data_IF_657895180583
#
_entry.id   IF_657895180583
#
_cell.length_a   1.000
_cell.length_b   1.000
_cell.length_c   1.000
_cell.angle_alpha   90.00
_cell.angle_beta   90.00
_cell.angle_gamma   90.00
#
_symmetry.space_group_name_H-M   'P 1'
#
loop_
_entity.id
_entity.type
_entity.pdbx_description
1 polymer ?
#
# COMPACT_ATOMS: atom_id res chain seq x y z
N UNK A 1 -19.62 3.20 17.37
CA UNK A 1 -17.92 3.27 17.70
C UNK A 1 -17.93 4.93 17.54
N UNK A 2 -16.81 5.29 18.66
CA UNK A 2 -16.72 6.71 18.26
C UNK A 2 -15.00 7.06 18.01
N UNK A 3 -14.73 7.75 17.38
CA UNK A 3 -13.31 8.07 16.84
C UNK A 3 -12.80 9.19 17.05
N UNK A 4 -11.77 9.61 18.03
CA UNK A 4 -11.66 10.97 18.19
C UNK A 4 -9.90 10.95 18.41
N UNK A 5 -9.66 12.26 17.81
CA UNK A 5 -7.74 12.60 17.93
C UNK A 5 -7.70 12.57 19.25
N UNK A 6 -6.55 12.17 20.26
CA UNK A 6 -6.18 12.06 20.98
C UNK A 6 -4.33 12.74 21.47
N UNK A 7 -4.02 12.86 20.10
CA UNK A 7 -2.83 13.75 20.11
C UNK A 7 -2.18 12.87 18.63
N UNK A 8 -1.08 13.90 18.32
CA UNK A 8 -0.09 13.60 17.41
C UNK A 8 0.95 14.03 17.44
N UNK A 9 1.82 13.65 16.59
CA UNK A 9 3.20 14.14 16.60
C UNK A 9 3.80 14.05 14.90
N UNK A 10 5.11 14.83 14.68
CA UNK A 10 5.64 14.97 13.69
C UNK A 10 6.74 14.11 13.93
N UNK A 11 6.90 12.94 12.47
CA UNK A 11 7.92 12.03 12.34
C UNK A 11 9.03 13.06 11.91
N UNK A 12 10.00 12.51 12.67
CA UNK A 12 11.32 12.81 12.45
C UNK A 12 12.44 12.09 12.30
N UNK A 13 13.52 12.91 11.63
CA UNK A 13 14.35 11.64 11.59
C UNK A 13 15.87 11.21 12.50
N UNK A 14 16.95 10.61 12.05
CA UNK A 14 17.43 10.35 13.69
C UNK A 14 18.36 11.72 14.11
N UNK A 15 18.19 12.87 13.26
CA UNK A 15 18.64 13.93 13.81
C UNK A 15 17.77 14.49 14.64
N UNK A 16 16.60 14.40 14.46
CA UNK A 16 15.34 15.20 14.82
C UNK A 16 15.11 16.10 13.94
N UNK A 17 15.14 16.13 12.71
CA UNK A 17 14.35 16.56 11.64
C UNK A 17 13.19 16.45 11.34
N UNK A 18 11.84 17.03 10.64
CA UNK A 18 10.62 16.57 10.70
C UNK A 18 11.25 16.36 9.38
N UNK A 19 10.82 14.81 8.78
CA UNK A 19 10.23 14.86 7.22
C UNK A 19 9.89 15.42 6.86
N UNK A 20 9.91 15.60 5.21
CA UNK A 20 9.05 16.61 4.26
C UNK A 20 8.18 15.62 3.22
N UNK A 21 6.96 15.76 2.85
CA UNK A 21 6.20 14.96 1.95
C UNK A 21 6.49 15.72 0.44
N UNK A 22 7.71 16.42 0.36
CA UNK A 22 8.02 17.60 -1.02
C UNK A 22 8.16 16.21 -2.02
N UNK A 23 8.57 16.18 -3.24
CA UNK A 23 9.06 14.96 -4.48
C UNK A 23 10.70 15.39 -4.23
N UNK A 24 11.48 14.94 -3.76
CA UNK A 24 12.80 15.04 -3.56
C UNK A 24 13.80 15.26 -4.76
N UNK A 25 12.71 15.15 -6.04
CA UNK A 25 13.61 15.55 -7.24
C UNK A 25 14.98 14.21 -7.60
N UNK A 26 16.07 14.29 -8.41
CA UNK A 26 17.56 13.64 -7.98
C UNK A 26 18.15 13.83 -6.66
N UNK A 27 17.93 14.32 -5.66
CA UNK A 27 18.46 15.08 -4.42
C UNK A 27 18.30 13.55 -3.55
N UNK A 28 19.89 13.14 -3.43
CA UNK A 28 19.97 11.86 -2.34
C UNK A 28 20.64 12.56 -1.10
N UNK A 29 20.17 12.25 0.24
CA UNK A 29 21.10 12.35 1.21
C UNK A 29 21.38 10.52 1.39
N UNK A 30 22.67 10.72 1.79
CA UNK A 30 23.31 9.33 2.62
C UNK A 30 23.98 9.34 3.76
N UNK A 31 23.23 8.39 4.93
CA UNK A 31 23.48 8.23 5.98
C UNK A 31 24.03 6.74 6.35
N UNK A 32 24.86 6.30 6.73
CA UNK A 32 25.09 4.89 7.65
C UNK A 32 25.10 4.13 6.20
N UNK A 33 25.45 4.71 5.19
CA UNK A 33 25.49 3.30 3.53
C UNK A 33 23.85 3.34 3.16
N UNK A 34 23.11 4.23 3.59
CA UNK A 34 21.84 4.15 2.91
C UNK A 34 21.29 5.73 2.54
N UNK A 35 20.91 5.40 1.28
CA UNK A 35 20.25 6.63 0.20
C UNK A 35 19.03 6.64 0.71
N UNK A 36 18.17 8.08 1.35
CA UNK A 36 17.53 8.67 1.37
C UNK A 36 17.07 9.75 0.02
N UNK A 37 15.48 9.73 0.12
CA UNK A 37 15.35 10.62 -1.28
C UNK A 37 15.36 11.57 0.22
N UNK A 38 15.47 13.42 -1.02
CA UNK A 38 15.51 14.65 -0.40
C UNK A 38 16.00 15.47 -1.42
N UNK A 39 15.30 16.42 -0.83
CA UNK A 39 15.36 17.35 -1.78
C UNK A 39 16.93 18.32 -2.16
N UNK A 40 16.98 18.38 -3.25
CA UNK A 40 18.53 19.29 -3.13
C UNK A 40 18.61 20.96 -2.60
N UNK A 41 17.72 21.20 -3.14
CA UNK A 41 17.33 22.60 -2.67
C UNK A 41 15.87 22.98 -2.85
N UNK A 42 15.36 24.33 -1.97
CA UNK A 42 14.25 24.81 -1.79
C UNK A 42 13.55 24.69 -0.64
N UNK A 43 12.49 24.34 -0.16
CA UNK A 43 11.41 23.85 0.78
C UNK A 43 11.84 21.99 1.01
N UNK A 44 12.26 21.72 2.09
CA UNK A 44 12.57 20.24 2.43
C UNK A 44 14.28 20.11 2.18
N UNK A 45 14.74 21.22 1.54
CA UNK A 45 15.98 20.87 1.29
C UNK A 45 17.13 19.63 2.46
N UNK A 46 17.66 18.92 2.43
CA UNK A 46 18.66 18.13 3.29
C UNK A 46 17.65 17.69 4.19
N UNK A 47 16.02 17.39 4.25
CA UNK A 47 15.32 16.66 5.27
C UNK A 47 15.12 15.34 3.99
N UNK A 48 14.85 13.83 5.10
CA UNK A 48 14.73 13.20 4.23
C UNK A 48 13.23 12.99 3.81
N UNK A 49 12.44 13.01 2.38
CA UNK A 49 11.22 12.49 1.42
C UNK A 49 10.62 11.74 2.12
N UNK A 50 9.41 11.30 2.55
CA UNK A 50 8.60 10.53 2.96
C UNK A 50 7.04 10.74 2.11
N UNK A 51 6.95 9.75 1.39
CA UNK A 51 5.70 9.23 0.57
C UNK A 51 4.90 7.97 1.63
N UNK A 52 4.78 8.60 2.87
CA UNK A 52 4.22 7.42 4.18
C UNK A 52 2.61 6.74 3.27
N UNK A 53 3.25 5.32 3.34
CA UNK A 53 1.87 4.49 2.65
C UNK A 53 1.38 3.80 4.11
N UNK A 54 2.02 2.46 4.05
CA UNK A 54 1.64 1.38 5.06
C UNK A 54 2.29 2.00 6.57
N UNK A 55 1.48 0.76 7.47
CA UNK A 55 2.11 1.40 8.48
C UNK A 55 1.83 0.23 9.98
N UNK A 56 2.85 -0.68 10.07
CA UNK A 56 2.99 -1.47 10.94
C UNK A 56 3.42 -1.50 12.35
N UNK A 57 2.61 -1.50 13.65
CA UNK A 57 3.21 -1.46 14.78
C UNK A 57 3.75 -2.81 15.21
N UNK A 58 4.42 -2.38 16.54
CA UNK A 58 5.47 -3.69 17.26
C UNK A 58 4.50 -3.53 18.56
N UNK A 59 4.78 -4.54 19.09
CA UNK A 59 4.52 -4.71 20.60
C UNK A 59 4.53 -3.86 21.33
N UNK A 60 6.12 -2.96 21.48
CA UNK A 60 6.79 -2.22 21.86
C UNK A 60 6.67 -1.50 21.65
N UNK A 61 6.00 -0.86 20.84
CA UNK A 61 5.51 1.19 20.73
C UNK A 61 6.01 1.30 19.31
N UNK A 62 7.23 0.83 19.23
CA UNK A 62 8.04 1.17 17.70
C UNK A 62 7.04 0.94 16.77
N UNK A 63 7.22 1.52 15.64
CA UNK A 63 6.51 0.97 13.79
C UNK A 63 7.16 1.30 12.96
N UNK A 64 6.86 0.62 11.81
CA UNK A 64 7.52 0.75 10.78
C UNK A 64 6.40 1.32 9.69
N UNK A 65 6.75 2.22 8.86
CA UNK A 65 6.34 2.59 7.80
C UNK A 65 7.00 2.85 6.41
N UNK A 66 5.95 1.92 5.80
CA UNK A 66 6.76 2.02 4.26
C UNK A 66 7.03 3.77 3.23
N UNK A 67 7.83 3.74 2.08
CA UNK A 67 7.70 4.64 1.61
C UNK A 67 7.42 4.66 0.34
N UNK A 68 6.83 5.42 -0.13
CA UNK A 68 6.58 5.34 -2.12
C UNK A 68 7.60 5.80 -2.90
N UNK A 69 8.54 6.97 -2.52
CA UNK A 69 9.38 7.56 -3.10
C UNK A 69 10.42 6.75 -3.06
N UNK A 70 11.34 6.27 -1.97
CA UNK A 70 12.35 5.23 -2.08
C UNK A 70 11.34 3.71 -1.13
N UNK A 71 10.89 2.99 -2.03
CA UNK A 71 10.51 1.55 -1.62
C UNK A 71 11.33 1.17 -0.63
N UNK A 72 11.45 1.80 0.44
CA UNK A 72 12.01 1.71 1.68
C UNK A 72 10.97 1.35 2.77
N UNK A 73 11.77 1.29 3.89
CA UNK A 73 11.06 0.70 5.20
C UNK A 73 11.83 1.60 6.09
N UNK A 74 10.65 2.73 6.81
CA UNK A 74 11.38 3.55 8.08
C UNK A 74 10.67 2.73 9.34
N UNK A 75 11.70 2.59 10.14
CA UNK A 75 11.54 2.24 11.52
C UNK A 75 11.75 3.23 12.70
N UNK A 76 10.38 3.89 13.51
CA UNK A 76 10.14 4.62 14.47
C UNK A 76 10.37 4.16 15.23
N UNK A 77 10.66 5.55 16.87
CA UNK A 77 10.00 5.21 18.14
C UNK A 77 8.53 5.49 18.62
N UNK A 78 8.33 4.92 19.31
CA UNK A 78 6.97 5.39 19.81
C UNK A 78 6.64 7.26 19.81
N UNK A 79 7.25 7.59 19.63
CA UNK A 79 7.72 9.45 19.46
C UNK A 79 7.63 9.84 18.60
N UNK A 80 7.58 8.50 17.36
CA UNK A 80 8.06 9.17 15.86
C UNK A 80 9.16 9.77 15.83
N UNK A 81 10.56 9.20 16.28
CA UNK A 81 11.81 9.57 15.93
C UNK A 81 12.16 8.04 14.87
N UNK A 82 12.89 8.59 14.01
CA UNK A 82 13.66 7.52 13.11
C UNK A 82 14.82 6.81 14.03
N UNK A 83 14.51 5.59 14.20
CA UNK A 83 15.60 4.57 15.10
C UNK A 83 16.53 3.65 13.72
N UNK A 84 15.53 4.02 12.64
CA UNK A 84 16.55 2.98 11.29
C UNK A 84 15.58 2.66 10.21
N UNK A 85 16.16 2.26 9.82
CA UNK A 85 15.58 1.99 7.76
C UNK A 85 15.93 0.70 7.23
N UNK A 86 15.38 0.47 6.22
CA UNK A 86 15.49 -0.81 5.55
C UNK A 86 15.60 -0.81 4.20
N UNK A 87 16.41 -0.37 3.29
CA UNK A 87 17.05 0.28 2.11
C UNK A 87 15.53 -0.87 0.82
N UNK A 88 15.64 -0.03 -0.21
CA UNK A 88 14.94 -0.71 -1.03
C UNK A 88 15.98 -1.73 -1.50
N UNK A 89 15.43 -3.09 -2.08
CA UNK A 89 16.55 -4.07 -2.45
C UNK A 89 16.55 -3.75 -4.04
N UNK A 90 17.29 -3.94 -4.77
CA UNK A 90 18.24 -3.40 -6.11
C UNK A 90 17.13 -3.19 -7.14
N UNK A 91 15.94 -4.63 -7.15
CA UNK A 91 14.78 -4.68 -8.50
C UNK A 91 14.12 -3.88 -8.07
N UNK A 92 13.76 -2.98 -6.91
CA UNK A 92 13.17 -2.01 -6.87
C UNK A 92 13.41 -0.91 -6.83
N UNK A 93 14.98 -0.18 -6.95
CA UNK A 93 15.62 0.74 -6.87
C UNK A 93 14.78 1.83 -8.20
N UNK A 94 14.04 2.86 -8.04
CA UNK A 94 14.16 3.53 -9.24
C UNK A 94 15.45 3.69 -10.17
N UNK A 95 15.36 3.75 -10.95
CA UNK A 95 16.78 4.17 -11.91
C UNK A 95 16.01 4.74 -12.91
N UNK A 96 17.13 6.28 -13.28
CA UNK A 96 16.92 7.15 -14.29
C UNK A 96 18.54 7.15 -15.23
N UNK A 97 18.44 6.81 -16.12
CA UNK A 97 19.35 7.09 -17.03
C UNK A 97 21.05 6.39 -16.36
N UNK A 98 20.66 5.14 -15.67
CA UNK A 98 21.70 4.57 -15.23
C UNK A 98 21.88 4.67 -13.49
N UNK A 99 21.03 5.69 -13.12
CA UNK A 99 21.53 6.75 -11.81
C UNK A 99 20.28 6.40 -10.84
N UNK A 100 20.58 5.91 -9.85
CA UNK A 100 19.32 5.50 -8.35
C UNK A 100 18.76 7.67 -8.97
N UNK A 101 17.33 7.81 -8.69
CA UNK A 101 16.40 8.95 -9.08
C UNK A 101 15.41 8.71 -8.24
N UNK A 102 14.85 9.11 -7.11
CA UNK A 102 13.97 8.91 -6.48
C UNK A 102 12.42 9.98 -6.63
N UNK A 103 12.79 10.82 -7.85
CA UNK A 103 11.70 11.50 -8.14
C UNK A 103 9.96 10.77 -8.50
N UNK A 104 9.41 11.75 -8.07
CA UNK A 104 7.92 11.15 -8.94
C UNK A 104 7.44 12.13 -10.11
N UNK A 105 8.73 13.02 -10.54
CA UNK A 105 8.21 13.78 -11.21
C UNK A 105 8.60 13.62 -12.95
N UNK A 106 8.84 12.41 -12.75
CA UNK A 106 9.39 11.54 -14.20
C UNK A 106 9.28 10.41 -13.98
N UNK A 107 9.41 9.54 -15.24
CA UNK A 107 9.27 8.00 -14.97
C UNK A 107 10.38 7.20 -14.90
N UNK A 108 10.87 6.13 -14.16
CA UNK A 108 12.18 5.55 -13.84
C UNK A 108 11.87 4.73 -15.01
N UNK A 109 12.85 4.52 -15.58
CA UNK A 109 13.85 3.55 -16.33
C UNK A 109 13.81 1.64 -15.82
N UNK A 110 14.13 1.50 -14.76
CA UNK A 110 13.52 0.13 -13.97
C UNK A 110 13.23 0.81 -12.70
N UNK A 111 13.09 -0.29 -11.81
CA UNK A 111 12.08 -0.10 -10.76
C UNK A 111 10.82 0.28 -10.12
N UNK A 112 10.81 0.95 -9.25
CA UNK A 112 9.16 1.09 -8.72
C UNK A 112 8.52 1.90 -9.43
N UNK A 113 7.35 2.20 -10.06
CA UNK A 113 6.44 3.05 -10.97
C UNK A 113 6.72 4.13 -10.08
N UNK A 114 6.40 5.59 -10.81
CA UNK A 114 6.06 6.68 -9.93
C UNK A 114 4.91 6.52 -9.55
N UNK A 115 5.00 6.73 -8.23
CA UNK A 115 3.83 6.40 -7.35
C UNK A 115 2.94 5.63 -6.99
N UNK A 116 3.69 4.57 -7.15
CA UNK A 116 3.43 3.24 -6.51
C UNK A 116 4.84 2.67 -6.31
N UNK A 117 5.09 3.13 -4.91
CA UNK A 117 6.28 2.39 -4.58
C UNK A 117 5.44 1.43 -3.05
N UNK A 118 6.39 1.09 -2.05
CA UNK A 118 5.80 0.18 -1.40
C UNK A 118 4.55 0.76 -0.43
N UNK A 119 3.62 0.24 -0.94
CA UNK A 119 1.97 0.63 -0.51
C UNK A 119 1.54 0.22 0.70
N UNK A 120 1.61 -0.98 0.97
CA UNK A 120 1.57 -2.06 2.15
C UNK A 120 2.65 -2.15 3.07
N UNK A 121 2.45 -2.28 4.53
CA UNK A 121 3.20 -2.92 5.53
C UNK A 121 2.57 -4.10 6.71
N UNK A 122 2.90 -4.96 7.31
CA UNK A 122 2.43 -5.36 7.95
C UNK A 122 3.33 -6.54 9.09
N UNK A 123 3.31 -6.53 10.37
CA UNK A 123 3.61 -7.34 11.21
C UNK A 123 3.13 -8.43 11.44
N UNK A 124 3.85 -9.69 11.37
CA UNK A 124 3.01 -11.08 11.68
C UNK A 124 2.94 -10.75 13.41
N UNK A 125 1.50 -11.77 13.57
CA UNK A 125 1.01 -11.96 14.81
C UNK A 125 1.98 -12.33 15.95
N UNK A 126 2.78 -13.21 15.81
CA UNK A 126 4.45 -13.52 16.24
C UNK A 126 5.55 -12.18 16.27
N UNK A 127 5.24 -11.32 15.88
CA UNK A 127 6.23 -10.38 15.96
C UNK A 127 7.68 -10.38 15.17
N UNK A 128 7.80 -11.67 14.71
CA UNK A 128 8.93 -12.54 14.31
C UNK A 128 9.13 -11.69 12.64
N UNK A 129 8.26 -11.89 11.52
CA UNK A 129 8.41 -10.77 10.49
C UNK A 129 7.45 -9.67 9.87
N UNK A 130 8.20 -9.20 9.30
CA UNK A 130 7.72 -7.48 8.70
C UNK A 130 7.41 -7.91 7.22
N UNK A 131 6.84 -7.81 6.50
CA UNK A 131 6.16 -8.06 5.04
C UNK A 131 5.64 -6.59 4.43
N UNK A 132 5.66 -6.65 3.34
CA UNK A 132 5.50 -5.43 2.56
C UNK A 132 4.81 -5.73 1.43
N UNK A 133 4.68 -4.97 0.62
CA UNK A 133 4.16 -5.14 -0.57
C UNK A 133 4.73 -4.13 -1.64
N UNK A 134 4.90 -4.13 -2.73
CA UNK A 134 4.86 -2.85 -4.07
C UNK A 134 3.77 -2.64 -4.32
N UNK A 135 3.04 -1.71 -4.41
CA UNK A 135 1.51 -1.32 -5.06
C UNK A 135 1.26 -1.70 -6.87
N UNK A 136 1.78 -1.86 -7.49
CA UNK A 136 2.05 -2.45 -9.07
C UNK A 136 3.19 -3.43 -9.35
N UNK A 137 3.25 -3.93 -10.10
CA UNK A 137 4.54 -4.12 -11.11
C UNK A 137 5.70 -3.34 -11.13
N UNK A 138 7.21 -3.44 -10.81
CA UNK A 138 7.56 -3.15 -11.86
C UNK A 138 8.15 -2.49 -12.86
N UNK A 139 8.80 -1.87 -13.52
CA UNK A 139 9.36 -0.92 -14.94
C UNK A 139 9.40 -2.25 -15.52
N UNK A 140 10.31 -2.73 -15.48
CA UNK A 140 10.87 -3.73 -16.50
C UNK A 140 10.23 -5.10 -16.23
N UNK A 141 9.13 -5.16 -15.46
CA UNK A 141 8.09 -6.23 -15.70
C UNK A 141 6.98 -6.19 -16.42
N UNK A 142 6.59 -5.06 -17.00
CA UNK A 142 5.75 -4.64 -18.09
C UNK A 142 5.90 -4.11 -19.43
N UNK A 143 4.93 -3.74 -20.00
CA UNK A 143 5.17 -3.76 -21.24
C UNK A 143 4.61 -1.73 -21.53
N UNK A 144 5.34 -1.24 -20.84
CA UNK A 144 5.32 0.28 -20.75
C UNK A 144 3.98 1.01 -20.64
N UNK A 145 3.24 1.16 -21.68
CA UNK A 145 2.20 1.80 -22.23
C UNK A 145 0.85 1.14 -21.51
N UNK A 146 1.11 0.05 -21.82
CA UNK A 146 -0.64 -1.60 -21.61
C UNK A 146 -0.48 -1.25 -20.11
N UNK A 147 -1.49 -0.93 -19.02
CA UNK A 147 -1.72 -0.92 -17.60
C UNK A 147 -1.87 -2.25 -17.42
N UNK A 148 -2.30 -2.97 -18.43
CA UNK A 148 -3.46 -4.34 -18.08
C UNK A 148 -1.72 -5.10 -17.76
N UNK A 149 -0.69 -4.85 -18.50
CA UNK A 149 0.98 -5.87 -17.53
C UNK A 149 1.26 -5.11 -16.60
N UNK A 150 0.49 -4.80 -15.94
CA UNK A 150 1.52 -4.40 -14.16
C UNK A 150 1.14 -5.01 -13.13
N UNK A 151 0.48 -6.35 -13.82
CA UNK A 151 -0.39 -7.59 -13.00
C UNK A 151 0.80 -8.09 -12.03
N UNK A 152 2.05 -8.01 -12.00
CA UNK A 152 3.19 -8.84 -11.40
C UNK A 152 3.96 -8.02 -10.42
N UNK A 153 3.12 -7.44 -9.23
CA UNK A 153 3.62 -6.93 -7.80
C UNK A 153 4.15 -7.72 -7.09
N UNK A 154 5.40 -7.33 -6.20
CA UNK A 154 6.32 -7.84 -5.32
C UNK A 154 6.11 -8.10 -3.74
N UNK A 155 6.09 -9.22 -3.56
CA UNK A 155 5.65 -9.26 -1.70
C UNK A 155 7.36 -9.84 -1.34
N UNK A 156 7.64 -8.65 -0.08
CA UNK A 156 9.40 -8.73 0.33
C UNK A 156 8.53 -9.41 2.10
N UNK A 157 9.24 -10.33 2.50
CA UNK A 157 9.41 -10.43 4.28
C UNK A 157 10.69 -10.11 4.56
N UNK A 158 10.89 -9.72 6.02
CA UNK A 158 11.95 -9.29 6.60
C UNK A 158 12.00 -10.33 8.03
N UNK A 159 12.82 -11.21 8.12
CA UNK A 159 13.06 -11.68 9.47
C UNK A 159 13.33 -10.43 10.25
N UNK A 160 12.24 -9.77 11.19
CA UNK A 160 13.01 -9.03 12.31
C UNK A 160 12.99 -9.50 13.66
N UNK A 161 13.11 -10.77 14.17
CA UNK A 161 13.41 -11.55 15.05
C UNK A 161 14.82 -11.45 15.79
N UNK A 162 15.79 -11.00 15.33
CA UNK A 162 17.05 -11.02 15.26
C UNK A 162 17.37 -9.47 15.39
N UNK A 163 17.10 -8.63 14.47
CA UNK A 163 17.08 -6.79 14.11
C UNK A 163 15.76 -6.84 13.76
N UNK A 164 15.68 -5.47 14.45
CA UNK A 164 14.60 -4.38 13.17
C UNK A 164 14.78 -4.20 12.54
N UNK A 165 15.71 -4.10 11.78
CA UNK A 165 16.44 -3.60 10.37
C UNK A 165 17.21 -4.35 9.66
N UNK A 166 16.60 -5.89 9.07
CA UNK A 166 17.62 -6.44 8.29
C UNK A 166 17.79 -5.74 6.92
N UNK A 167 18.68 -6.11 6.08
CA UNK A 167 18.57 -5.39 4.96
C UNK A 167 19.05 -6.23 3.53
N UNK A 168 18.44 -7.76 3.97
CA UNK A 168 18.42 -8.50 2.82
C UNK A 168 16.72 -9.15 3.82
N UNK A 169 15.94 -9.36 2.68
CA UNK A 169 14.51 -10.20 3.31
C UNK A 169 14.74 -11.67 2.84
N UNK A 170 13.83 -12.40 3.80
CA UNK A 170 14.40 -13.76 3.53
C UNK A 170 13.01 -14.61 2.78
N UNK A 171 12.18 -13.36 2.32
CA UNK A 171 11.16 -14.06 0.99
C UNK A 171 10.62 -12.83 0.03
N UNK A 172 10.83 -13.72 -1.08
CA UNK A 172 10.70 -12.29 -2.12
C UNK A 172 9.64 -12.91 -3.32
N UNK A 173 8.31 -12.62 -3.60
CA UNK A 173 7.24 -13.21 -3.85
C UNK A 173 6.84 -12.85 -5.47
N UNK A 174 6.25 -13.03 -6.07
CA UNK A 174 5.17 -12.93 -7.08
C UNK A 174 3.99 -12.53 -6.72
N UNK A 175 2.96 -11.50 -6.46
CA UNK A 175 1.77 -11.76 -6.23
C UNK A 175 1.32 -11.21 -7.96
N UNK A 176 0.21 -11.84 -8.42
CA UNK A 176 -0.77 -11.22 -9.50
C UNK A 176 -1.47 -10.73 -9.25
N UNK A 177 -1.64 -9.53 -9.26
CA UNK A 177 -2.73 -8.57 -9.06
C UNK A 177 -3.96 -8.42 -10.46
N UNK A 178 -5.46 -8.97 -9.81
CA UNK A 178 -6.00 -8.79 -11.27
C UNK A 178 -6.49 -7.44 -12.34
N UNK A 179 -6.48 -8.18 -13.54
CA UNK A 179 -6.46 -7.21 -14.57
C UNK A 179 -8.11 -7.28 -15.16
N UNK A 180 -8.69 -5.83 -15.41
CA UNK A 180 -9.64 -5.44 -15.81
C UNK A 180 -9.85 -4.44 -17.12
N UNK A 181 -11.34 -4.40 -17.16
CA UNK A 181 -11.36 -3.03 -18.36
C UNK A 181 -11.94 -1.97 -17.49
N UNK A 182 -11.53 -1.14 -17.15
CA UNK A 182 -11.90 0.52 -16.24
C UNK A 182 -13.37 0.68 -16.61
N UNK A 183 -13.93 0.59 -17.66
CA UNK A 183 -14.79 0.97 -17.91
C UNK A 183 -16.00 -0.13 -17.74
N UNK A 184 -15.45 -1.24 -17.20
CA UNK A 184 -16.63 -2.04 -17.30
C UNK A 184 -17.38 -2.90 -18.39
N UNK A 185 -17.22 -2.65 -19.42
CA UNK A 185 -17.97 -3.08 -20.78
C UNK A 185 -17.70 -4.10 -21.31
N UNK A 186 -16.83 -5.44 -20.67
CA UNK A 186 -16.93 -6.33 -21.05
C UNK A 186 -15.89 -6.59 -21.99
N UNK A 187 -14.98 -5.51 -22.75
CA UNK A 187 -14.07 -5.86 -23.57
C UNK A 187 -12.79 -6.02 -22.91
N UNK A 188 -11.52 -6.22 -23.42
CA UNK A 188 -10.45 -6.97 -22.97
C UNK A 188 -9.78 -5.63 -21.66
N UNK A 189 -9.31 -6.86 -21.03
CA UNK A 189 -8.75 -5.48 -20.17
C UNK A 189 -7.49 -4.51 -20.17
N UNK A 190 -7.67 -3.34 -19.72
CA UNK A 190 -6.97 -2.23 -19.53
C UNK A 190 -6.04 -1.75 -18.58
N UNK A 191 -6.23 -2.05 -17.67
CA UNK A 191 -5.91 -1.86 -16.18
C UNK A 191 -5.57 -3.13 -15.31
N UNK A 192 -4.52 -3.19 -14.48
CA UNK A 192 -4.45 -4.05 -13.87
C UNK A 192 -5.18 -3.34 -12.14
N UNK A 193 -5.78 -4.20 -10.99
CA UNK A 193 -5.76 -3.10 -9.67
C UNK A 193 -4.98 -3.19 -8.77
N UNK A 194 -4.49 -2.23 -8.74
CA UNK A 194 -3.54 -2.04 -7.73
C UNK A 194 -3.72 -2.44 -5.88
N UNK A 195 -2.97 -3.06 -5.78
CA UNK A 195 -2.66 -3.10 -4.48
C UNK A 195 -3.03 -2.29 -3.11
N UNK A 196 -3.23 -1.72 -1.91
CA UNK A 196 -3.37 -0.59 -1.33
C UNK A 196 -3.77 -0.78 0.15
N UNK A 197 -3.71 -1.96 0.85
CA UNK A 197 -3.34 -2.28 1.99
C UNK A 197 -3.35 -3.97 2.06
N UNK A 198 -2.61 -4.12 3.69
CA UNK A 198 -2.33 -5.86 3.73
C UNK A 198 -2.58 -5.85 5.03
N UNK A 199 -2.98 -7.15 5.75
CA UNK A 199 -3.37 -7.54 7.44
C UNK A 199 -2.57 -9.42 7.00
N UNK A 200 -1.18 -9.39 8.41
CA UNK A 200 -0.67 -10.62 8.33
C UNK A 200 -1.41 -11.20 8.99
N UNK A 201 -2.34 -12.85 8.38
CA UNK A 201 -2.99 -13.54 9.13
C UNK A 201 -1.80 -14.95 10.03
N UNK A 202 -0.94 -14.64 9.42
CA UNK A 202 0.47 -16.09 10.02
C UNK A 202 1.63 -15.47 9.45
N UNK A 203 3.07 -15.94 9.09
CA UNK A 203 4.25 -15.63 8.69
C UNK A 203 4.15 -16.38 7.08
N UNK A 204 2.70 -17.00 6.30
CA UNK A 204 2.47 -17.07 5.16
C UNK A 204 1.70 -16.58 4.35
N UNK A 205 0.60 -16.65 5.23
CA UNK A 205 -0.75 -15.80 4.39
C UNK A 205 -1.16 -14.29 5.06
N UNK A 206 -1.49 -13.67 3.95
CA UNK A 206 -1.52 -12.67 4.09
C UNK A 206 -3.33 -11.96 3.60
N UNK A 207 -4.31 -11.15 4.32
CA UNK A 207 -5.24 -10.62 3.79
C UNK A 207 -4.48 -9.38 2.61
N UNK A 208 -4.86 -9.07 1.32
CA UNK A 208 -4.47 -8.00 0.49
C UNK A 208 -5.73 -7.40 -0.56
N UNK A 209 -5.80 -5.62 0.28
CA UNK A 209 -7.02 -5.21 -0.42
C UNK A 209 -6.29 -4.76 -1.29
N UNK A 210 -7.03 -5.03 -2.69
CA UNK A 210 -6.73 -4.59 -3.66
C UNK A 210 -7.87 -3.89 -4.93
N UNK A 211 -7.81 -3.07 -5.40
CA UNK A 211 -8.72 -2.07 -6.01
C UNK A 211 -8.79 -1.68 -7.35
N UNK A 212 -9.51 -1.15 -8.42
CA UNK A 212 -9.59 0.03 -9.20
C UNK A 212 -9.79 1.23 -8.61
N UNK A 213 -9.53 2.18 -9.70
CA UNK A 213 -9.49 3.75 -9.06
C UNK A 213 -10.81 4.17 -9.44
N UNK A 214 -11.97 3.60 -9.95
CA UNK A 214 -13.09 4.24 -10.06
C UNK A 214 -13.75 4.31 -8.59
N UNK A 215 -15.09 5.26 -8.37
CA UNK A 215 -15.66 5.27 -7.75
C UNK A 215 -15.93 7.05 -6.92
N UNK A 216 -16.51 7.46 -5.83
CA UNK A 216 -16.32 8.53 -5.41
C UNK A 216 -15.45 8.96 -5.25
N UNK A 217 -14.87 10.10 -5.46
CA UNK A 217 -13.78 11.00 -5.07
C UNK A 217 -12.21 10.92 -6.51
N UNK A 218 -12.25 10.65 -7.48
CA UNK A 218 -11.50 10.01 -8.78
C UNK A 218 -12.16 11.05 -9.91
N UNK A 219 -13.26 12.06 -9.83
CA UNK A 219 -13.64 12.81 -10.75
C UNK A 219 -14.07 12.17 -12.23
N UNK A 220 -13.90 10.63 -12.75
CA UNK A 220 -14.50 10.11 -13.44
C UNK A 220 -15.84 9.38 -13.73
N UNK A 221 -16.67 9.09 -14.74
CA UNK A 221 -17.64 8.52 -14.37
C UNK A 221 -18.18 7.16 -14.26
N UNK A 222 -17.12 6.64 -14.21
CA UNK A 222 -17.18 5.42 -14.08
C UNK A 222 -17.66 4.27 -13.02
N UNK A 223 -18.42 3.71 -12.40
CA UNK A 223 -18.76 2.80 -11.36
C UNK A 223 -17.38 1.84 -11.39
N UNK A 224 -17.36 1.69 -10.30
CA UNK A 224 -16.42 0.47 -9.58
C UNK A 224 -16.60 -0.29 -10.18
N UNK A 225 -15.56 -1.52 -10.70
CA UNK A 225 -15.29 -2.61 -11.14
C UNK A 225 -14.94 -3.67 -10.66
N UNK A 226 -13.95 -3.52 -9.55
CA UNK A 226 -13.36 -4.40 -8.70
C UNK A 226 -13.02 -3.50 -7.51
N UNK A 227 -13.28 -4.33 -6.36
CA UNK A 227 -12.55 -3.49 -5.25
C UNK A 227 -12.87 -5.16 -4.05
N UNK A 228 -11.58 -5.97 -3.66
CA UNK A 228 -11.60 -7.03 -2.80
C UNK A 228 -10.70 -7.43 -1.75
N UNK A 229 -10.88 -7.58 -0.67
CA UNK A 229 -10.12 -8.25 -0.06
C UNK A 229 -9.43 -9.80 -0.23
N UNK A 230 -8.63 -9.76 -0.73
CA UNK A 230 -7.75 -11.38 -1.24
C UNK A 230 -6.98 -12.10 -0.18
N UNK A 231 -7.58 -13.08 0.30
CA UNK A 231 -6.20 -13.71 0.95
C UNK A 231 -5.05 -14.85 0.22
N UNK A 232 -4.14 -14.25 0.30
CA UNK A 232 -3.01 -14.50 -0.29
C UNK A 232 -2.07 -15.67 0.65
N UNK A 233 -1.67 -16.89 0.17
CA UNK A 233 -0.53 -17.70 0.43
C UNK A 233 1.12 -17.87 -0.04
N UNK A 234 1.66 -17.72 0.65
CA UNK A 234 2.73 -17.53 -0.08
C UNK A 234 3.30 -19.52 -0.02
N UNK A 235 3.10 -20.14 0.36
CA UNK A 235 3.22 -21.84 0.04
C UNK A 235 3.36 -21.83 -1.20
N UNK A 236 4.28 -22.65 -1.57
CA UNK A 236 4.49 -23.30 -3.12
C UNK A 236 5.02 -22.02 -4.20
N UNK A 237 4.91 -20.85 -3.74
CA UNK A 237 5.59 -20.13 -4.84
C UNK A 237 7.19 -19.61 -4.67
N UNK A 238 7.32 -19.25 -6.03
CA UNK A 238 8.59 -18.81 -6.36
C UNK A 238 9.66 -18.30 -5.23
N UNK A 239 10.55 -18.53 -3.93
CA UNK A 239 11.46 -17.78 -3.42
C UNK A 239 12.30 -17.18 -4.21
N UNK A 240 11.97 -15.37 -5.25
CA UNK A 240 13.22 -15.39 -5.17
C UNK A 240 14.13 -14.63 -5.02
N UNK A 241 14.45 -14.38 -3.37
CA UNK A 241 15.01 -13.83 -2.25
C UNK A 241 16.27 -14.09 -2.76
N UNK A 242 17.90 -13.47 -2.29
CA UNK A 242 19.18 -13.94 -2.58
C UNK A 242 19.36 -14.31 -4.29
N UNK A 243 18.37 -14.24 -5.35
CA UNK A 243 18.50 -14.26 -6.59
C UNK A 243 18.69 -12.87 -7.48
N UNK A 244 19.08 -13.35 -8.73
CA UNK A 244 19.53 -12.12 -9.73
C UNK A 244 17.88 -11.53 -9.98
N UNK A 245 16.68 -11.57 -9.70
CA UNK A 245 15.19 -11.12 -9.59
C UNK A 245 15.52 -10.20 -8.17
N UNK A 246 15.96 -10.64 -7.50
CA UNK A 246 16.21 -9.30 -6.65
C UNK A 246 17.41 -8.41 -6.14
N UNK A 247 18.41 -9.11 -6.87
CA UNK A 247 20.17 -8.32 -6.81
C UNK A 247 19.54 -7.42 -8.13
N UNK A 248 19.31 -7.23 -8.77
CA UNK A 248 19.52 -6.51 -10.24
C UNK A 248 17.45 -6.27 -10.56
N UNK A 249 17.61 -5.57 -11.78
CA UNK A 249 16.81 -5.02 -12.32
C UNK A 249 16.17 -6.31 -13.86
N UNK A 250 16.60 -7.29 -13.21
CA UNK A 250 16.07 -8.39 -14.02
C UNK A 250 14.68 -8.97 -13.85
N UNK A 251 13.94 -8.97 -14.92
CA UNK A 251 12.31 -8.94 -15.12
C UNK A 251 11.67 -10.03 -14.65
N UNK A 252 10.87 -10.36 -13.93
CA UNK A 252 9.92 -11.70 -13.71
C UNK A 252 9.01 -11.91 -14.60
N UNK A 253 8.82 -10.98 -15.30
CA UNK A 253 8.07 -10.90 -16.54
C UNK A 253 8.16 -10.36 -17.68
N UNK A 254 7.35 -10.62 -19.00
CA UNK A 254 7.46 -10.06 -19.98
C UNK A 254 6.15 -9.54 -20.29
N UNK A 255 5.73 -8.16 -20.94
CA UNK A 255 4.59 -7.80 -21.02
C UNK A 255 3.31 -8.26 -20.42
N UNK A 256 3.30 -8.55 -18.86
CA UNK A 256 2.57 -8.93 -17.72
C UNK A 256 2.27 -10.84 -17.90
N UNK A 257 3.15 -11.56 -18.51
CA UNK A 257 3.19 -12.63 -18.54
C UNK A 257 4.81 -13.03 -17.87
N UNK A 258 4.88 -13.58 -16.47
CA UNK A 258 5.39 -13.99 -16.45
C UNK A 258 7.00 -15.15 -16.69
N UNK A 259 7.69 -15.22 -16.38
CA UNK A 259 9.15 -15.98 -17.43
C UNK A 259 9.22 -18.04 -16.67
N UNK A 260 9.47 -18.20 -17.09
CA UNK A 260 9.22 -19.39 -16.72
C UNK A 260 10.46 -20.00 -15.81
N UNK A 261 9.50 -21.00 -14.59
CA UNK A 261 10.12 -21.40 -13.29
C UNK A 261 9.80 -20.76 -12.39
N UNK A 262 8.97 -19.60 -12.59
CA UNK A 262 8.48 -18.61 -11.57
C UNK A 262 7.11 -18.89 -11.30
N UNK A 263 6.78 -19.74 -10.11
CA UNK A 263 5.29 -20.05 -9.63
C UNK A 263 5.03 -18.40 -8.81
N UNK A 264 3.91 -18.09 -8.78
CA UNK A 264 3.10 -16.69 -8.34
C UNK A 264 2.73 -17.24 -6.78
N UNK A 265 2.26 -16.54 -5.87
CA UNK A 265 1.79 -16.96 -4.81
C UNK A 265 0.37 -17.20 -5.35
N UNK A 266 -0.15 -18.66 -4.01
CA UNK A 266 -1.95 -18.59 -3.92
C UNK A 266 -2.78 -17.16 -3.80
N UNK A 267 -3.91 -16.77 -4.67
CA UNK A 267 -4.41 -15.85 -4.35
C UNK A 267 -5.83 -16.27 -4.39
N UNK A 268 -7.00 -16.00 -3.25
CA UNK A 268 -8.66 -16.14 -3.66
C UNK A 268 -9.18 -14.90 -2.82
N UNK A 269 -10.31 -14.46 -3.85
CA UNK A 269 -11.24 -13.32 -3.36
C UNK A 269 -11.88 -14.06 -1.83
N UNK A 270 -11.53 -13.14 -0.93
CA UNK A 270 -12.04 -13.10 -0.05
C UNK A 270 -13.63 -12.73 1.05
N UNK A 271 -13.42 -11.18 0.24
CA UNK A 271 -14.37 -10.21 0.28
C UNK A 271 -14.73 -9.60 -0.67
N UNK A 272 -15.70 -9.82 -1.66
CA UNK A 272 -16.16 -8.55 -2.63
C UNK A 272 -16.59 -7.18 -1.84
N UNK A 273 -16.13 -6.26 -2.03
CA UNK A 273 -16.16 -5.16 -1.43
C UNK A 273 -17.40 -4.79 -2.29
N UNK A 274 -17.57 -5.14 -3.79
CA UNK A 274 -18.60 -4.66 -4.08
C UNK A 274 -20.28 -5.07 -4.21
N UNK A 275 -20.07 -6.12 -3.59
CA UNK A 275 -21.40 -7.07 -3.44
C UNK A 275 -22.56 -5.90 -2.63
N UNK A 276 -23.56 -5.55 -4.10
CA UNK A 276 -24.64 -4.69 -3.29
C UNK A 276 -25.77 -5.25 -2.17
N UNK A 277 -25.81 -6.86 -2.36
CA UNK A 277 -25.91 -6.47 -0.33
C UNK A 277 -25.22 -6.57 0.38
N UNK A 278 -24.37 -6.46 0.50
CA UNK A 278 -23.55 -5.93 1.92
C UNK A 278 -23.70 -4.30 1.86
N UNK A 279 -22.98 -3.59 0.38
CA UNK A 279 -23.08 -2.30 0.45
C UNK A 279 -24.76 -1.38 0.74
N UNK A 280 -25.62 -2.48 0.21
CA UNK A 280 -27.06 -1.93 1.07
C UNK A 280 -27.60 -2.08 2.30
N UNK A 281 -26.55 -2.48 2.87
CA UNK A 281 -26.95 -2.72 4.58
C UNK A 281 -26.10 -1.62 5.24
N UNK A 282 -24.73 -1.10 4.53
CA UNK A 282 -24.66 -0.01 5.21
C UNK A 282 -25.09 1.52 4.38
N UNK A 283 -25.98 1.25 3.42
CA UNK A 283 -26.60 2.76 2.73
C UNK A 283 -25.93 2.82 1.81
N UNK A 284 -24.70 1.96 1.13
CA UNK A 284 -24.28 2.55 0.00
C UNK A 284 -24.75 1.95 -1.24
N UNK A 285 -23.77 2.39 -2.19
CA UNK A 285 -24.62 2.25 -3.77
C UNK A 285 -23.06 2.34 -4.63
N UNK A 286 -22.59 1.92 -6.11
CA UNK A 286 -22.17 2.17 -6.50
C UNK A 286 -21.92 3.02 -7.46
N UNK A 287 -23.42 4.15 -8.04
CA UNK A 287 -23.26 4.75 -9.27
C UNK A 287 -22.49 5.74 -8.89
N UNK A 288 -21.64 6.56 -9.58
CA UNK A 288 -20.52 7.25 -9.67
C UNK A 288 -21.08 8.59 -10.95
N UNK A 289 -22.20 8.20 -11.46
CA UNK A 289 -22.84 9.69 -12.45
C UNK A 289 -24.53 9.74 -12.30
N UNK A 290 -24.95 11.09 -11.48
CA UNK A 290 -23.57 11.16 -10.40
C UNK A 290 -23.10 10.73 -9.29
N UNK A 291 -22.74 10.76 -8.45
CA UNK A 291 -21.97 10.53 -7.57
C UNK A 291 -23.08 10.95 -6.33
N UNK A 292 -23.07 10.33 -4.86
CA UNK A 292 -23.17 11.08 -3.86
C UNK A 292 -22.33 11.04 -2.46
N UNK A 293 -23.00 11.51 -1.44
CA UNK A 293 -22.27 11.16 -0.18
C UNK A 293 -22.04 9.32 0.23
N UNK A 294 -23.02 9.09 -0.49
CA UNK A 294 -23.55 7.30 -0.31
C UNK A 294 -22.74 6.04 -1.19
N UNK A 295 -22.27 6.66 -2.32
CA UNK A 295 -21.30 6.26 -3.33
C UNK A 295 -20.20 5.93 -2.63
N UNK A 296 -19.79 4.57 -3.09
CA UNK A 296 -18.24 3.90 -2.45
C UNK A 296 -17.44 4.94 -3.23
N UNK A 297 -16.15 5.19 -2.30
CA UNK A 297 -15.31 5.89 -2.73
C UNK A 297 -14.08 5.26 -3.57
N UNK A 298 -13.38 5.90 -4.38
CA UNK A 298 -12.62 5.42 -4.77
C UNK A 298 -11.30 4.39 -4.48
N UNK A 299 -10.54 5.78 -3.37
CA UNK A 299 -9.63 4.65 -2.44
C UNK A 299 -9.85 3.89 -1.54
N UNK A 300 -10.20 2.83 -1.33
CA UNK A 300 -10.12 2.09 0.24
C UNK A 300 -8.64 1.60 -0.28
N UNK A 301 -8.05 1.96 1.06
CA UNK A 301 -6.91 2.19 1.19
C UNK A 301 -6.50 1.82 2.92
N UNK A 302 -7.72 1.56 3.81
CA UNK A 302 -7.19 1.09 4.85
C UNK A 302 -7.53 -0.11 4.87
N UNK A 303 -6.94 -0.88 6.33
CA UNK A 303 -7.23 -2.42 6.37
C UNK A 303 -7.20 -2.94 7.74
N UNK A 304 -7.72 -3.30 9.15
CA UNK A 304 -7.46 -3.56 10.09
C UNK A 304 -8.41 -4.94 10.56
N UNK A 305 -7.68 -5.56 11.49
CA UNK A 305 -8.57 -7.30 11.69
C UNK A 305 -8.81 -6.81 13.53
N UNK A 306 -10.04 -7.32 13.76
CA UNK A 306 -9.78 -7.28 15.23
C UNK A 306 -11.19 -8.63 15.95
N UNK A 307 -10.33 -9.46 16.36
CA UNK A 307 -11.31 -10.72 17.23
C UNK A 307 -12.46 -9.88 17.61
N UNK A 308 -13.65 -11.11 17.14
CA UNK A 308 -14.68 -10.79 17.67
C UNK A 308 -14.94 -10.69 18.65
N UNK A 309 -14.32 -11.22 19.50
CA UNK A 309 -14.76 -11.92 21.29
C UNK A 309 -15.74 -12.75 21.38
N UNK A 310 -16.05 -13.17 20.59
CA UNK A 310 -17.33 -14.05 20.80
C UNK A 310 -17.04 -15.50 20.74
N UNK A 311 -17.65 -16.09 22.10
CA UNK A 311 -17.75 -17.55 22.72
C UNK A 311 -18.00 -18.28 21.99
N UNK A 312 -19.30 -18.09 21.06
CA UNK A 312 -19.71 -19.21 20.26
C UNK A 312 -18.67 -19.02 19.23
N UNK A 313 -18.38 -18.16 18.66
CA UNK A 313 -17.40 -18.49 17.39
C UNK A 313 -15.81 -17.65 17.38
N UNK A 314 -15.27 -18.27 18.53
CA UNK A 314 -13.81 -17.49 19.03
C UNK A 314 -13.13 -17.50 17.97
N UNK A 315 -13.00 -17.79 16.17
CA UNK A 315 -12.26 -17.77 15.44
C UNK A 315 -13.08 -16.56 14.50
N UNK A 316 -13.95 -15.91 14.75
CA UNK A 316 -14.27 -14.73 13.79
C UNK A 316 -13.67 -13.46 14.54
N UNK A 317 -13.67 -12.64 13.20
CA UNK A 317 -12.66 -11.89 13.03
C UNK A 317 -13.68 -10.29 12.55
N UNK A 318 -13.32 -9.01 13.40
CA UNK A 318 -14.09 -8.19 12.63
C UNK A 318 -12.97 -7.33 11.69
N UNK A 319 -13.41 -7.27 10.25
CA UNK A 319 -12.25 -6.78 9.55
C UNK A 319 -13.19 -5.19 9.17
N UNK A 320 -12.23 -4.05 9.14
CA UNK A 320 -12.43 -3.36 9.11
C UNK A 320 -11.96 -2.62 7.68
N UNK A 321 -11.97 -1.54 6.97
CA UNK A 321 -11.93 -1.60 5.65
C UNK A 321 -11.96 0.07 5.69
N UNK A 322 -11.20 0.76 5.62
CA UNK A 322 -11.61 2.14 5.48
C UNK A 322 -10.83 2.92 4.09
N UNK A 323 -11.54 4.20 3.49
CA UNK A 323 -10.90 4.94 2.39
C UNK A 323 -10.25 6.04 3.36
N UNK A 324 -9.46 6.36 2.05
CA UNK A 324 -8.40 7.71 1.84
C UNK A 324 -9.45 8.90 0.99
N UNK A 325 -9.98 9.48 1.67
CA UNK A 325 -10.36 11.14 1.59
C UNK A 325 -9.93 11.98 0.10
N UNK A 326 -8.03 11.80 0.26
CA UNK A 326 -6.98 13.16 -0.29
C UNK A 326 -7.56 14.32 0.11
N UNK A 327 -7.75 14.16 1.19
CA UNK A 327 -8.47 15.60 2.13
C UNK A 327 -9.51 16.18 1.15
N UNK A 328 -10.63 15.45 0.53
CA UNK A 328 -11.70 15.52 -0.07
C UNK A 328 -12.85 16.53 0.88
N UNK A 329 -12.34 17.12 1.82
CA UNK A 329 -13.53 17.62 3.02
C UNK A 329 -13.44 19.41 2.53
N UNK A 330 -14.58 19.42 2.67
CA UNK A 330 -15.31 21.61 2.54
C UNK A 330 -14.95 22.03 3.25
N UNK A 331 -14.22 21.51 4.42
CA UNK A 331 -14.39 22.71 5.61
C UNK A 331 -13.72 21.71 6.58
N UNK A 332 -12.54 22.08 7.14
CA UNK A 332 -11.77 21.26 8.02
C UNK A 332 -11.07 22.29 9.38
N UNK A 333 -10.67 22.09 10.37
CA UNK A 333 -10.18 22.20 11.26
C UNK A 333 -8.86 21.77 11.55
N UNK A 334 -7.37 22.55 11.42
CA UNK A 334 -6.18 21.82 11.77
C UNK A 334 -5.34 23.00 12.40
N UNK A 335 -5.17 22.34 13.58
CA UNK A 335 -4.52 23.31 14.87
C UNK A 335 -4.68 24.70 15.27
N UNK A 336 -6.22 24.91 15.06
CA UNK A 336 -7.07 25.84 15.58
C UNK A 336 -7.53 26.74 14.29
N UNK A 337 -6.65 26.98 12.87
CA UNK A 337 -6.65 27.17 11.83
C UNK A 337 -7.74 26.62 11.27
N UNK A 338 -8.73 27.30 10.63
CA UNK A 338 -10.06 27.12 9.87
C UNK A 338 -8.92 26.49 8.65
N UNK A 339 -9.73 25.36 7.91
CA UNK A 339 -9.09 24.82 6.47
C UNK A 339 -10.32 24.65 5.49
N UNK A 340 -10.18 25.38 4.42
CA UNK A 340 -11.33 24.96 3.66
C UNK A 340 -10.63 24.10 2.33
N UNK A 341 -10.39 22.85 2.30
CA UNK A 341 -9.90 22.23 1.07
C UNK A 341 -10.84 22.42 -0.08
N UNK A 342 -11.89 22.70 -0.70
CA UNK A 342 -12.26 23.19 -2.00
C UNK A 342 -11.63 24.36 -2.48
N UNK A 343 -10.83 24.90 -1.74
CA UNK A 343 -9.77 26.04 -2.74
C UNK A 343 -8.48 24.98 -2.65
N UNK A 344 -8.24 24.09 -2.39
CA UNK A 344 -6.61 23.78 -2.60
C UNK A 344 -7.02 22.94 -3.82
N UNK A 345 -8.79 22.08 -3.58
CA UNK A 345 -8.30 20.87 -4.35
C UNK A 345 -8.24 20.99 -5.90
N UNK A 346 -6.94 20.80 -6.45
CA UNK A 346 -6.66 21.17 -7.79
C UNK A 346 -7.92 20.01 -8.95
N UNK A 347 -8.24 19.44 -8.66
CA UNK A 347 -9.13 18.21 -9.30
C UNK A 347 -10.71 18.90 -9.04
N UNK A 348 -11.10 20.00 -8.57
CA UNK A 348 -11.77 21.35 -9.06
C UNK A 348 -13.39 20.08 -9.53
N UNK A 349 -13.68 18.84 -8.92
CA UNK A 349 -14.58 18.69 -9.46
C UNK A 349 -16.14 18.74 -8.80
N UNK A 350 -16.19 19.49 -8.38
CA UNK A 350 -17.37 20.03 -7.43
C UNK A 350 -18.20 19.14 -6.51
N UNK A 351 -17.12 18.06 -6.29
CA UNK A 351 -17.75 16.62 -5.88
C UNK A 351 -18.18 16.68 -4.53
N UNK A 352 -18.05 17.83 -3.95
CA UNK A 352 -18.23 17.52 -2.22
C UNK A 352 -17.60 17.29 -1.69
N UNK A 353 -18.08 16.84 -0.53
CA UNK A 353 -17.61 16.05 0.65
C UNK A 353 -17.14 14.80 0.77
N UNK A 354 -16.15 14.23 0.43
CA UNK A 354 -15.93 12.68 0.53
C UNK A 354 -15.31 11.95 1.85
N UNK A 355 -16.37 12.19 2.77
CA UNK A 355 -16.45 12.11 3.96
C UNK A 355 -15.27 10.61 4.37
N UNK A 356 -14.48 10.02 5.48
CA UNK A 356 -13.83 9.18 5.55
C UNK A 356 -14.80 7.91 6.17
N UNK A 357 -15.13 6.80 5.51
CA UNK A 357 -16.03 5.74 5.64
C UNK A 357 -15.06 4.61 6.47
N UNK A 358 -15.71 3.55 7.02
CA UNK A 358 -15.36 2.60 7.58
C UNK A 358 -16.30 1.51 7.81
N UNK A 359 -16.17 0.79 6.76
CA UNK A 359 -16.94 -0.63 6.59
C UNK A 359 -16.30 -1.82 7.54
N UNK A 360 -17.65 -2.13 8.34
CA UNK A 360 -17.04 -3.36 9.02
C UNK A 360 -17.51 -4.66 8.43
N UNK A 361 -16.57 -5.81 8.32
CA UNK A 361 -17.15 -7.11 7.90
C UNK A 361 -17.47 -7.84 9.40
N UNK A 362 -17.67 -9.00 9.50
CA UNK A 362 -17.08 -10.12 10.51
C UNK A 362 -17.16 -11.19 9.63
N UNK A 363 -15.71 -11.47 9.80
CA UNK A 363 -15.38 -12.57 8.73
C UNK A 363 -15.42 -14.32 9.91
N UNK A 364 -15.57 -15.70 9.52
CA UNK A 364 -15.04 -16.62 9.78
C UNK A 364 -13.88 -16.78 8.91
N UNK A 365 -12.66 -16.57 9.79
CA UNK A 365 -11.74 -17.21 8.69
C UNK A 365 -11.42 -18.53 8.50
N UNK A 366 -10.88 -19.26 7.27
CA UNK A 366 -11.18 -20.64 6.79
C UNK A 366 -9.85 -20.58 8.27
N UNK A 367 -10.35 -22.05 8.64
CA UNK A 367 -9.25 -22.28 9.82
C UNK A 367 -7.61 -22.68 9.73
N UNK A 368 -7.15 -20.73 10.04
CA UNK A 368 -5.93 -21.19 10.40
C UNK A 368 -5.71 -22.59 11.37
N UNK A 369 -5.02 -23.32 11.31
CA UNK A 369 -4.20 -24.49 11.99
C UNK A 369 -3.79 -23.47 12.48
N UNK A 370 -4.55 -23.99 13.84
CA UNK A 370 -3.73 -23.21 14.96
C UNK A 370 -2.60 -23.95 15.33
N UNK A 371 -1.43 -23.33 15.92
CA UNK A 371 0.13 -23.77 16.06
C UNK A 371 -0.19 -24.52 17.00
N UNK A 372 -0.03 -26.28 16.38
CA UNK A 372 0.01 -26.87 17.81
C UNK A 372 0.66 -26.52 19.18
N UNK A 373 0.16 -26.95 20.32
CA UNK A 373 0.90 -26.29 21.58
C UNK A 373 1.94 -26.92 21.85
#
# INVERSE_FOLDING_TARGET
MTIAPVGGFLLRDEAGRPFTGKDPGPGILTRKGIAYPSPARGEGAGRVSLDSEGLARLPDGRFYVSDEYAPGIYLFDRHGRQVGAIPPVPALRPMIDGKLDFTAARPPDTGRRNNQGLEAAAVTPDGKRLVVILQSATVQDTDGANAATRNNTRILVYDISKTRTPREPVGHYVLQLPTLRETGDGRPADLTAAQSEMAALNDHQFLVLSRDGNGRGNGKPYDPVFKSVLLVDTRGATNLAGTAYERSARPVAKAGALVDGITPVQEVELVNLLNPVQLGRFGMNLTTSPSTPYTLSEKLEAMALAPALDPKAPHDVFLFVGNDNDFETARGRVNGLDFDASLTNARGSGAGDNDNVILVYRLTLPSLAAPKP
#
